data_IF_667788427240
#
_entry.id   IF_667788427240
#
_cell.length_a   1.000
_cell.length_b   1.000
_cell.length_c   1.000
_cell.angle_alpha   90.00
_cell.angle_beta   90.00
_cell.angle_gamma   90.00
#
_symmetry.space_group_name_H-M   'P 1'
#
loop_
_entity.id
_entity.type
_entity.pdbx_description
1 polymer ?
#
# COMPACT_ATOMS: atom_id res chain seq x y z
N UNK A 1 -19.55 -5.44 1.95
CA UNK A 1 -18.28 -6.37 3.51
C UNK A 1 -19.84 -6.78 4.35
N UNK A 2 -19.00 -7.78 5.05
CA UNK A 2 -19.87 -8.50 6.23
C UNK A 2 -18.88 -8.88 7.33
N UNK A 3 -19.27 -8.28 8.72
CA UNK A 3 -18.43 -8.86 9.51
C UNK A 3 -19.20 -9.87 10.61
N UNK A 4 -18.80 -10.67 11.38
CA UNK A 4 -19.50 -11.58 12.49
C UNK A 4 -18.60 -11.01 13.66
N UNK A 5 -18.96 -11.02 14.55
CA UNK A 5 -18.64 -10.80 16.56
C UNK A 5 -17.34 -11.70 16.62
N UNK A 6 -17.29 -12.85 16.41
CA UNK A 6 -15.75 -13.77 16.29
C UNK A 6 -14.94 -12.17 15.36
N UNK A 7 -15.11 -11.55 14.57
CA UNK A 7 -14.21 -11.28 13.79
C UNK A 7 -13.87 -11.90 12.58
N UNK A 8 -14.88 -12.15 12.08
CA UNK A 8 -15.21 -13.45 10.63
C UNK A 8 -15.23 -12.20 9.58
N UNK A 9 -14.32 -11.86 8.67
CA UNK A 9 -14.81 -10.84 7.41
C UNK A 9 -14.89 -11.66 6.09
N UNK A 10 -15.45 -11.22 5.21
CA UNK A 10 -16.30 -11.82 4.04
C UNK A 10 -16.61 -10.00 2.90
N UNK A 11 -15.82 -10.54 1.66
CA UNK A 11 -16.30 -9.60 1.23
C UNK A 11 -17.12 -10.29 -0.32
N UNK A 12 -18.09 -9.93 -0.66
CA UNK A 12 -19.14 -10.29 -1.82
C UNK A 12 -18.87 -9.02 -2.82
N UNK A 13 -19.15 -9.55 -4.06
CA UNK A 13 -19.58 -8.83 -4.95
C UNK A 13 -21.09 -8.40 -4.60
N UNK A 14 -21.63 -7.11 -5.38
CA UNK A 14 -23.14 -7.15 -5.28
C UNK A 14 -24.00 -7.93 -6.39
N UNK A 15 -23.29 -8.28 -7.46
CA UNK A 15 -23.46 -8.73 -8.76
C UNK A 15 -23.67 -10.10 -8.29
N UNK A 16 -22.93 -10.74 -7.46
CA UNK A 16 -23.18 -11.84 -7.56
C UNK A 16 -24.28 -12.45 -6.80
N UNK A 17 -25.14 -11.50 -5.98
CA UNK A 17 -26.77 -11.77 -5.19
C UNK A 17 -27.73 -12.01 -5.54
N UNK A 18 -28.68 -12.92 -5.83
CA UNK A 18 -29.53 -12.78 -6.66
C UNK A 18 -30.82 -11.84 -6.15
N UNK A 19 -31.37 -11.07 -7.28
CA UNK A 19 -32.51 -10.29 -7.04
C UNK A 19 -33.67 -11.13 -6.87
N UNK A 20 -34.75 -10.43 -5.76
CA UNK A 20 -35.62 -11.38 -5.12
C UNK A 20 -36.52 -10.37 -4.74
N UNK A 21 -37.53 -10.47 -4.64
CA UNK A 21 -39.19 -9.90 -4.15
C UNK A 21 -38.71 -9.53 -2.70
N UNK A 22 -39.61 -8.17 -2.99
CA UNK A 22 -39.71 -7.66 -1.26
C UNK A 22 -40.19 -8.64 0.34
N UNK A 23 -41.25 -9.40 -0.11
CA UNK A 23 -41.70 -10.32 0.56
C UNK A 23 -41.23 -11.69 0.39
N UNK A 24 -39.65 -11.45 0.58
CA UNK A 24 -38.52 -13.33 0.19
C UNK A 24 -37.83 -13.47 1.20
N UNK A 25 -37.54 -14.39 1.45
CA UNK A 25 -36.53 -15.27 2.81
C UNK A 25 -35.26 -14.23 2.29
N UNK A 26 -35.17 -14.25 1.11
CA UNK A 26 -33.75 -13.94 0.25
C UNK A 26 -32.82 -14.82 -0.56
N UNK A 27 -31.74 -14.42 -0.13
CA UNK A 27 -31.02 -16.02 -0.55
C UNK A 27 -29.91 -15.47 0.66
N UNK A 28 -28.55 -17.42 0.60
CA UNK A 28 -27.94 -16.97 1.66
C UNK A 28 -26.56 -16.80 0.71
N UNK A 29 -26.27 -15.47 1.34
CA UNK A 29 -24.93 -15.06 0.67
C UNK A 29 -23.89 -15.66 1.36
N UNK A 30 -23.98 -16.12 2.55
CA UNK A 30 -22.35 -16.74 3.61
C UNK A 30 -23.10 -17.50 4.56
N UNK A 31 -22.28 -18.73 4.71
CA UNK A 31 -22.24 -19.34 5.47
C UNK A 31 -21.69 -19.39 7.13
N UNK A 32 -22.81 -19.36 8.40
CA UNK A 32 -22.27 -18.73 9.59
C UNK A 32 -22.52 -20.20 10.40
N UNK A 33 -21.81 -20.38 11.70
CA UNK A 33 -22.69 -21.26 12.92
C UNK A 33 -23.25 -20.40 13.59
N UNK A 34 -24.57 -20.74 13.74
CA UNK A 34 -25.33 -19.94 14.46
C UNK A 34 -26.09 -20.24 16.02
N UNK A 35 -25.13 -21.25 16.34
CA UNK A 35 -24.66 -21.93 17.57
C UNK A 35 -23.78 -20.59 18.39
N UNK A 36 -22.49 -20.14 17.34
CA UNK A 36 -21.29 -19.83 17.80
C UNK A 36 -20.95 -18.10 17.58
N UNK A 37 -21.27 -17.96 16.08
CA UNK A 37 -21.22 -16.51 15.74
C UNK A 37 -22.35 -15.73 15.01
N UNK A 38 -22.56 -14.22 14.86
CA UNK A 38 -23.89 -13.49 15.09
C UNK A 38 -23.30 -12.64 13.61
N UNK A 39 -23.82 -12.32 12.40
CA UNK A 39 -23.61 -11.22 11.99
C UNK A 39 -23.50 -10.05 12.34
N UNK A 40 -22.80 -9.28 12.63
CA UNK A 40 -23.01 -7.66 13.31
C UNK A 40 -23.05 -6.54 12.47
N UNK A 41 -22.25 -6.66 11.30
CA UNK A 41 -21.76 -5.18 10.72
C UNK A 41 -22.06 -5.87 9.22
N UNK A 42 -22.72 -5.24 8.24
CA UNK A 42 -22.31 -4.95 6.86
C UNK A 42 -22.19 -3.65 6.28
N UNK A 43 -21.37 -3.30 5.53
CA UNK A 43 -20.93 -2.51 4.53
C UNK A 43 -20.86 -2.19 3.24
N UNK A 44 -21.82 -1.38 2.65
CA UNK A 44 -21.35 -1.46 1.32
C UNK A 44 -19.44 -0.73 0.97
N UNK A 45 -19.08 -1.53 0.48
CA UNK A 45 -17.59 -1.02 -0.46
C UNK A 45 -17.55 -0.33 -1.52
N UNK A 46 -17.04 0.67 -2.15
CA UNK A 46 -16.79 1.32 -3.19
C UNK A 46 -16.06 0.53 -3.99
N UNK A 47 -16.33 0.41 -5.11
CA UNK A 47 -15.71 -0.77 -6.19
C UNK A 47 -14.06 -0.16 -6.60
N UNK A 48 -13.44 -0.68 -6.59
CA UNK A 48 -11.83 -0.84 -6.47
C UNK A 48 -11.24 0.44 -7.30
N UNK A 49 -12.04 0.38 -7.98
CA UNK A 49 -11.68 1.54 -9.44
C UNK A 49 -11.63 3.02 -8.71
N UNK A 50 -12.92 3.11 -7.72
CA UNK A 50 -12.70 4.39 -6.88
C UNK A 50 -12.13 4.40 -5.54
N UNK A 51 -11.51 3.35 -4.99
CA UNK A 51 -10.34 3.43 -4.36
C UNK A 51 -9.24 4.11 -5.05
N UNK A 52 -9.02 3.25 -5.61
CA UNK A 52 -7.70 3.34 -6.07
C UNK A 52 -7.50 4.67 -6.64
N UNK A 53 -8.71 5.18 -7.39
CA UNK A 53 -8.78 6.48 -7.91
C UNK A 53 -8.63 7.67 -6.87
N UNK A 54 -8.93 7.69 -5.95
CA UNK A 54 -9.47 8.56 -4.73
C UNK A 54 -8.23 8.76 -3.50
N UNK A 55 -7.33 7.17 -3.72
CA UNK A 55 -5.93 7.11 -3.30
C UNK A 55 -4.89 7.54 -4.28
N UNK A 56 -5.29 7.51 -5.10
CA UNK A 56 -3.91 8.28 -6.29
C UNK A 56 -4.14 9.89 -6.43
N UNK A 57 -5.32 10.28 -6.32
CA UNK A 57 -5.92 11.87 -6.36
C UNK A 57 -5.16 12.46 -5.24
N UNK A 58 -5.34 11.29 -3.77
CA UNK A 58 -4.49 11.95 -2.44
C UNK A 58 -3.18 11.95 -2.78
N UNK A 59 -2.23 11.03 -3.54
CA UNK A 59 -1.04 10.69 -3.51
C UNK A 59 -0.64 11.89 -4.14
N UNK A 60 -0.96 12.24 -4.92
CA UNK A 60 -0.89 13.00 -6.39
C UNK A 60 -0.39 14.42 -5.61
N UNK A 61 -1.53 15.30 -4.69
CA UNK A 61 -2.40 16.14 -4.16
C UNK A 61 -0.98 16.62 -3.16
N UNK A 62 -0.71 15.04 -2.56
CA UNK A 62 0.45 15.42 -1.11
C UNK A 62 2.06 15.71 -2.09
N UNK A 63 2.50 14.60 -3.57
CA UNK A 63 3.39 15.36 -3.96
C UNK A 63 3.16 16.64 -5.03
N UNK A 64 2.31 17.41 -4.80
CA UNK A 64 2.38 18.44 -5.69
C UNK A 64 2.32 19.37 -3.94
N UNK A 65 2.08 19.14 -3.15
CA UNK A 65 2.09 19.58 -1.81
C UNK A 65 3.60 20.23 -1.00
N UNK A 66 4.34 18.77 -1.22
CA UNK A 66 6.08 18.68 -1.02
C UNK A 66 6.65 19.67 -2.17
N UNK A 67 6.15 19.36 -3.64
CA UNK A 67 7.11 20.23 -4.43
C UNK A 67 6.77 21.21 -4.41
N UNK A 68 5.45 22.23 -3.80
CA UNK A 68 5.30 23.46 -3.84
C UNK A 68 6.00 24.11 -2.33
N UNK A 69 6.21 23.30 -1.37
CA UNK A 69 6.70 23.43 -0.04
C UNK A 69 8.32 23.75 -0.66
N UNK A 70 9.12 23.01 -1.28
CA UNK A 70 10.45 23.23 -1.46
C UNK A 70 10.61 23.66 -2.77
N UNK A 71 9.61 24.20 -3.12
CA UNK A 71 9.67 25.95 -4.22
C UNK A 71 9.91 27.02 -3.31
N UNK A 72 8.91 27.32 -2.15
CA UNK A 72 8.56 28.21 -1.29
C UNK A 72 9.61 28.33 -0.26
N UNK A 73 10.93 27.26 0.15
CA UNK A 73 11.15 27.34 1.10
C UNK A 73 13.12 28.22 0.59
N UNK A 74 12.74 28.61 -1.06
CA UNK A 74 14.06 28.95 -1.58
C UNK A 74 14.69 28.27 -2.01
N UNK A 75 15.32 28.15 -2.84
CA UNK A 75 17.22 27.48 -3.32
C UNK A 75 17.84 28.96 -3.17
N UNK A 76 17.67 28.62 -1.56
CA UNK A 76 19.20 30.33 -1.52
C UNK A 76 20.51 29.36 -2.16
N UNK A 77 20.35 29.92 -3.68
CA UNK A 77 21.28 29.99 -4.54
C UNK A 77 22.49 31.42 -3.98
N UNK A 78 22.83 31.20 -2.77
CA UNK A 78 24.28 31.46 -2.19
C UNK A 78 25.54 31.20 -2.96
N UNK A 79 25.46 31.23 -3.98
CA UNK A 79 26.93 31.66 -4.16
C UNK A 79 27.79 31.34 -3.36
N UNK A 80 28.84 30.45 -2.10
CA UNK A 80 29.33 30.41 -1.80
C UNK A 80 30.75 30.03 -2.57
N UNK A 81 31.37 30.87 -3.52
CA UNK A 81 32.68 30.59 -3.62
C UNK A 81 33.60 30.65 -2.27
N UNK A 82 34.22 29.24 -2.40
CA UNK A 82 35.24 28.58 -1.21
C UNK A 82 35.80 27.57 -2.00
N UNK A 83 37.12 27.80 -2.09
CA UNK A 83 38.19 26.34 -2.35
C UNK A 83 37.82 25.39 -2.69
N UNK A 84 38.64 25.10 -3.60
CA UNK A 84 38.72 23.56 -4.00
C UNK A 84 39.97 23.07 -3.01
N UNK A 85 39.62 22.56 -1.71
CA UNK A 85 40.68 21.64 -1.48
C UNK A 85 40.72 20.41 -2.21
N UNK A 86 41.32 20.24 -3.11
CA UNK A 86 42.16 18.71 -3.53
C UNK A 86 42.78 17.68 -1.89
N UNK A 87 41.90 17.37 -2.11
CA UNK A 87 41.83 16.21 -1.22
C UNK A 87 42.26 14.80 -1.73
N UNK A 88 43.79 14.35 -2.29
CA UNK A 88 44.06 12.69 -3.21
C UNK A 88 43.51 12.01 -2.48
N UNK A 89 42.56 11.25 -2.93
CA UNK A 89 42.11 9.66 -2.80
C UNK A 89 42.58 9.05 -3.82
N UNK A 90 44.09 8.55 -3.73
CA UNK A 90 44.72 7.34 -4.41
C UNK A 90 43.86 6.29 -4.52
N UNK A 91 43.76 5.87 -6.41
CA UNK A 91 43.14 5.39 -7.12
C UNK A 91 44.65 4.52 -6.70
N UNK A 92 43.97 3.21 -6.29
CA UNK A 92 45.17 2.03 -6.53
C UNK A 92 43.87 1.15 -6.54
N UNK A 93 43.27 0.84 -8.11
CA UNK A 93 42.85 -0.55 -8.83
C UNK A 93 43.82 -1.22 -8.79
N UNK A 94 44.00 -2.34 -8.46
CA UNK A 94 44.83 -3.92 -8.83
C UNK A 94 43.33 -4.96 -8.22
N UNK A 95 42.61 -5.46 -8.70
CA UNK A 95 42.65 -7.13 -9.15
C UNK A 95 43.10 -7.90 -8.65
N UNK A 96 42.30 -9.31 -8.37
CA UNK A 96 41.61 -10.08 -8.84
C UNK A 96 41.20 -11.10 -8.28
N UNK A 97 40.19 -11.83 -8.50
CA UNK A 97 40.08 -13.12 -8.64
C UNK A 97 40.17 -14.07 -6.85
N UNK A 98 39.56 -15.20 -7.23
CA UNK A 98 38.43 -16.36 -7.23
C UNK A 98 38.10 -17.03 -5.90
N UNK A 99 36.29 -17.46 -6.28
CA UNK A 99 35.85 -18.65 -5.99
C UNK A 99 36.44 -19.39 -4.91
N UNK A 100 35.42 -19.87 -3.59
CA UNK A 100 35.69 -21.22 -3.48
C UNK A 100 33.97 -21.55 -2.08
N UNK A 101 33.28 -21.61 -3.35
CA UNK A 101 32.68 -22.64 -2.77
C UNK A 101 32.95 -23.65 -1.26
N UNK A 102 32.42 -23.70 -0.24
CA UNK A 102 32.80 -25.04 0.97
C UNK A 102 31.84 -25.33 1.84
N UNK A 103 30.59 -26.04 1.21
CA UNK A 103 30.11 -26.57 2.53
C UNK A 103 30.57 -27.30 3.54
N UNK A 104 30.48 -26.99 4.87
CA UNK A 104 30.14 -28.06 5.90
C UNK A 104 29.00 -28.20 6.93
N UNK A 105 28.39 -29.17 6.78
CA UNK A 105 27.45 -29.38 8.25
C UNK A 105 27.96 -29.49 9.51
N UNK A 106 27.43 -29.43 10.55
CA UNK A 106 27.91 -29.43 12.23
C UNK A 106 26.59 -29.63 12.97
#
# INVERSE_FOLDING_TARGET
>A
MMITDAGKITRNRVADISVVGRNTMGVRVFRIDQEKECLVSVALLPEGVEIERSFQERVELADAAAAAEALALGGDDDLVDAEAQEVSIVDESSEVESEEDSNEDG
#
